data_IF_525148829068
#
_entry.id   IF_525148829068
#
_cell.length_a   1.000
_cell.length_b   1.000
_cell.length_c   1.000
_cell.angle_alpha   90.00
_cell.angle_beta   90.00
_cell.angle_gamma   90.00
#
_symmetry.space_group_name_H-M   'P 1'
#
loop_
_entity.id
_entity.type
_entity.pdbx_description
1 polymer ?
#
# COMPACT_ATOMS: atom_id res chain seq x y z
N UNK A 1 2.16 3.08 -17.00
CA UNK A 1 2.91 4.11 -15.86
C UNK A 1 1.26 3.82 -15.40
N UNK A 2 1.29 3.47 -14.17
CA UNK A 2 -0.55 2.95 -13.62
C UNK A 2 -0.35 4.75 -12.62
N UNK A 3 0.28 5.58 -12.59
CA UNK A 3 0.11 6.42 -11.84
C UNK A 3 -0.59 7.31 -12.50
N UNK A 4 -0.61 7.25 -13.72
CA UNK A 4 -1.65 8.40 -14.66
C UNK A 4 -3.03 7.92 -14.39
N UNK A 5 -3.11 6.47 -15.08
CA UNK A 5 -4.56 5.92 -15.11
C UNK A 5 -5.00 5.90 -13.37
N UNK A 6 -4.63 5.65 -12.82
CA UNK A 6 -5.17 6.17 -10.93
C UNK A 6 -5.09 7.61 -10.72
N UNK A 7 -4.45 8.62 -11.34
CA UNK A 7 -5.00 10.35 -11.14
C UNK A 7 -6.74 9.90 -12.35
N UNK A 8 -6.55 9.51 -13.19
CA UNK A 8 -7.34 9.47 -14.42
C UNK A 8 -9.27 9.15 -13.78
N UNK A 9 -8.64 8.29 -12.75
CA UNK A 9 -10.14 7.16 -12.28
C UNK A 9 -10.87 8.11 -11.22
N UNK A 10 -9.70 9.22 -10.62
CA UNK A 10 -9.70 9.59 -9.22
C UNK A 10 -9.93 8.60 -8.41
N UNK A 11 -9.48 7.27 -7.74
CA UNK A 11 -9.39 6.53 -7.21
C UNK A 11 -8.28 6.47 -6.33
N UNK A 12 -7.56 7.34 -6.32
CA UNK A 12 -7.04 7.69 -5.50
C UNK A 12 -7.43 8.60 -4.30
N UNK A 13 -7.44 8.05 -2.82
CA UNK A 13 -8.04 8.81 -1.94
C UNK A 13 -7.15 9.78 -1.39
N UNK A 14 -7.58 11.06 -0.78
CA UNK A 14 -6.41 12.03 -0.47
C UNK A 14 -5.51 11.55 1.14
N UNK A 15 -6.31 10.57 0.97
CA UNK A 15 -5.53 9.80 2.64
C UNK A 15 -4.63 8.68 2.37
N UNK A 16 -4.17 8.39 1.27
CA UNK A 16 -3.56 7.44 0.71
C UNK A 16 -1.96 7.34 1.25
N UNK A 17 -1.46 8.43 1.17
CA UNK A 17 0.33 8.40 1.62
C UNK A 17 -0.06 8.73 3.06
N UNK A 18 -1.20 9.07 3.84
CA UNK A 18 -1.17 8.89 5.30
C UNK A 18 -1.35 7.46 5.58
N UNK A 19 -1.72 6.83 4.99
CA UNK A 19 -2.14 5.44 4.41
C UNK A 19 -0.89 4.45 4.96
N UNK A 20 -0.06 4.88 4.05
CA UNK A 20 1.14 4.17 3.62
C UNK A 20 2.66 4.53 4.89
N UNK A 21 2.08 5.66 5.29
CA UNK A 21 2.86 6.01 5.89
C UNK A 21 3.00 5.51 7.76
N UNK A 22 1.28 5.58 7.77
CA UNK A 22 0.96 4.13 9.17
C UNK A 22 1.51 3.02 8.56
N UNK A 23 1.41 2.23 7.78
CA UNK A 23 1.35 0.88 7.51
C UNK A 23 3.73 0.89 7.77
N UNK A 24 4.06 2.07 7.12
CA UNK A 24 5.57 1.77 7.19
C UNK A 24 6.15 2.37 9.13
N UNK A 25 5.28 3.10 9.31
CA UNK A 25 5.72 3.22 10.96
C UNK A 25 4.77 2.00 11.78
N UNK A 26 4.13 0.85 11.54
CA UNK A 26 3.67 -0.76 12.25
C UNK A 26 5.11 -1.29 11.81
N UNK A 27 5.13 -1.40 10.87
CA UNK A 27 6.59 -2.09 10.19
C UNK A 27 7.97 -2.16 10.95
N UNK A 28 7.94 -0.50 11.56
CA UNK A 28 9.11 -0.23 11.98
C UNK A 28 9.08 -0.46 13.86
N UNK A 29 7.89 -0.02 13.83
CA UNK A 29 7.29 -0.46 15.44
C UNK A 29 7.63 -1.81 15.93
N UNK A 30 7.17 -2.77 14.95
CA UNK A 30 7.60 -4.50 14.82
C UNK A 30 8.72 -4.70 14.86
N UNK A 31 9.73 -3.76 14.99
CA UNK A 31 11.07 -4.37 14.99
C UNK A 31 11.84 -4.46 13.41
N UNK A 32 11.07 -4.46 12.47
CA UNK A 32 11.37 -5.08 10.95
C UNK A 32 12.26 -3.81 10.35
N UNK A 33 12.90 -4.41 9.43
CA UNK A 33 13.32 -3.28 8.66
C UNK A 33 12.62 -2.88 7.33
N UNK A 34 12.45 -1.29 7.37
CA UNK A 34 11.56 -1.07 6.30
C UNK A 34 11.66 -1.55 4.93
N UNK A 35 11.26 -3.05 4.17
CA UNK A 35 11.83 -3.85 3.21
C UNK A 35 9.85 -3.54 2.52
N UNK A 36 10.13 -3.57 1.09
CA UNK A 36 8.73 -3.86 0.41
C UNK A 36 8.55 -4.83 0.62
N UNK A 37 8.83 -5.98 0.67
CA UNK A 37 8.23 -7.50 1.42
C UNK A 37 7.55 -7.02 2.62
N UNK A 38 8.03 -6.55 3.94
CA UNK A 38 7.07 -6.22 5.06
C UNK A 38 6.72 -5.12 4.91
N UNK A 39 6.49 -4.23 4.14
CA UNK A 39 5.48 -3.58 3.81
C UNK A 39 4.14 -4.47 3.01
N UNK A 40 4.42 -4.78 2.36
CA UNK A 40 3.34 -5.80 1.06
C UNK A 40 2.66 -6.90 2.34
N UNK A 41 3.69 -7.61 3.22
CA UNK A 41 2.81 -8.43 4.26
C UNK A 41 1.89 -7.34 4.84
N UNK A 42 2.68 -6.49 5.46
CA UNK A 42 1.73 -5.63 6.64
C UNK A 42 0.45 -5.16 5.88
N UNK A 43 0.19 -4.48 4.79
CA UNK A 43 -0.83 -4.35 3.77
C UNK A 43 -1.67 -5.59 3.52
N UNK A 44 -1.18 -6.72 3.38
CA UNK A 44 -1.88 -7.94 3.64
C UNK A 44 -2.76 -8.24 4.67
N UNK A 45 -1.99 -8.04 5.96
CA UNK A 45 -2.67 -8.09 7.05
C UNK A 45 -3.58 -8.14 7.40
N UNK A 46 -3.40 -5.99 7.14
CA UNK A 46 -4.58 -5.12 7.32
C UNK A 46 -5.78 -5.44 6.20
N UNK A 47 -6.02 -6.04 5.24
CA UNK A 47 -6.40 -5.98 4.48
C UNK A 47 -7.58 -7.54 4.72
N UNK A 48 -6.89 -8.33 5.51
CA UNK A 48 -7.54 -9.41 6.13
C UNK A 48 -8.43 -9.44 7.11
N UNK A 49 -8.03 -7.72 8.18
CA UNK A 49 -8.66 -7.50 8.93
C UNK A 49 -9.85 -6.35 8.79
N UNK A 50 -9.66 -5.53 7.66
CA UNK A 50 -10.43 -4.38 7.51
C UNK A 50 -11.94 -4.89 7.31
N UNK A 51 -12.51 -4.68 7.65
CA UNK A 51 -14.23 -4.43 7.22
C UNK A 51 -14.69 -3.25 6.50
N UNK A 52 -14.18 -1.98 6.29
CA UNK A 52 -14.67 -1.28 5.91
C UNK A 52 -14.02 -1.13 4.26
N UNK A 53 -15.21 -1.32 3.43
CA UNK A 53 -15.10 -1.50 1.83
C UNK A 53 -14.08 -0.10 1.22
N UNK A 54 -14.39 0.79 1.58
CA UNK A 54 -13.58 2.19 1.17
C UNK A 54 -12.02 2.41 1.59
N UNK A 55 -11.67 1.76 2.81
CA UNK A 55 -10.37 1.52 3.47
C UNK A 55 -9.67 -0.08 2.71
N UNK A 56 -10.88 -1.21 2.13
CA UNK A 56 -10.15 -2.49 1.83
C UNK A 56 -9.72 -1.53 0.73
N UNK A 57 -9.82 -1.02 0.01
CA UNK A 57 -10.38 -0.65 -1.54
C UNK A 57 -8.64 0.45 -1.76
N UNK A 58 -8.76 1.24 -0.66
CA UNK A 58 -6.88 1.74 -0.45
C UNK A 58 -6.01 1.10 -0.33
N UNK A 59 -6.07 0.19 0.57
CA UNK A 59 -5.54 -0.81 0.48
C UNK A 59 -4.73 -1.93 -0.38
N UNK A 60 -6.27 -2.27 -0.63
CA UNK A 60 -5.50 -3.18 -2.52
C UNK A 60 -5.02 -2.24 -3.30
N UNK A 61 -5.01 -0.82 -3.69
CA UNK A 61 -4.30 -0.16 -4.47
C UNK A 61 -2.79 0.39 -4.10
N UNK A 62 -2.92 0.58 -2.79
CA UNK A 62 -2.05 0.42 -2.23
C UNK A 62 -0.82 -0.89 -2.32
N UNK A 63 -1.05 -1.78 -2.07
CA UNK A 63 -0.54 -3.12 -2.39
C UNK A 63 -0.16 -3.18 -3.57
N UNK A 64 -0.75 -2.83 -4.68
CA UNK A 64 -0.88 -3.18 -6.16
C UNK A 64 0.38 -2.07 -6.72
N UNK A 65 0.46 -0.71 -6.17
CA UNK A 65 1.56 0.22 -6.25
C UNK A 65 2.85 -0.16 -5.81
N UNK A 66 3.32 -1.18 -4.46
CA UNK A 66 3.86 -1.16 -3.70
C UNK A 66 5.05 -2.18 -4.38
N UNK A 67 4.18 -3.39 -4.97
CA UNK A 67 4.24 -4.46 -5.59
C UNK A 67 4.70 -4.08 -7.31
N UNK A 68 4.16 -3.17 -8.15
CA UNK A 68 4.37 -2.80 -9.33
C UNK A 68 6.01 -1.91 -9.58
N UNK A 69 5.96 -1.26 -8.22
CA UNK A 69 7.85 -0.43 -8.05
C UNK A 69 8.37 -1.56 -7.42
N UNK A 70 7.97 -2.41 -6.39
CA UNK A 70 9.25 -3.36 -6.89
C UNK A 70 9.31 -4.56 -8.03
N UNK A 71 8.88 -4.86 -8.77
CA UNK A 71 8.63 -4.96 -10.37
C UNK A 71 9.46 -4.70 -10.75
N UNK A 72 8.88 -3.21 -11.05
CA UNK A 72 10.02 -2.36 -12.18
C UNK A 72 11.48 -2.16 -11.32
N UNK A 73 11.90 -2.31 -10.69
CA UNK A 73 13.20 -2.22 -10.06
C UNK A 73 14.06 -3.86 -10.94
N UNK A 74 13.59 -4.53 -10.94
CA UNK A 74 13.73 -5.67 -11.91
C UNK A 74 13.79 -5.99 -13.69
N UNK A 75 13.49 -4.90 -13.78
CA UNK A 75 13.75 -4.57 -15.79
C UNK A 75 14.22 -3.85 -16.13
#
# INVERSE_FOLDING_TARGET
MPEEFMKVTGLWTTDAPQRLGSVALEVLMSGKPLSNKDVIATLIKRLEQEQDVLTTDTYRQLLEYVIYRTQGEIG
#
